data_IF_500128372345
#
_entry.id   IF_500128372345
#
_cell.length_a   1.000
_cell.length_b   1.000
_cell.length_c   1.000
_cell.angle_alpha   90.00
_cell.angle_beta   90.00
_cell.angle_gamma   90.00
#
_symmetry.space_group_name_H-M   'P 1'
#
loop_
_entity.id
_entity.type
_entity.pdbx_description
1 polymer ?
#
# COMPACT_ATOMS: atom_id res chain seq x y z
N UNK A 1 -21.43 14.19 -1.36
CA UNK A 1 -21.90 14.67 -0.44
C UNK A 1 -21.12 16.33 -0.64
N UNK A 2 -21.35 17.45 -0.12
CA UNK A 2 -20.87 18.66 -0.34
C UNK A 2 -19.47 18.32 0.28
N UNK A 3 -18.66 19.21 0.48
CA UNK A 3 -17.60 19.31 1.13
C UNK A 3 -17.62 19.91 2.01
N UNK A 4 -18.19 21.02 2.28
CA UNK A 4 -18.50 21.61 3.65
C UNK A 4 -19.48 20.86 4.32
N UNK A 5 -20.81 19.90 3.56
CA UNK A 5 -21.41 19.21 4.90
C UNK A 5 -20.31 17.94 5.54
N UNK A 6 -19.02 17.18 4.56
CA UNK A 6 -18.61 16.13 4.94
C UNK A 6 -17.48 16.70 5.99
N UNK A 7 -17.17 17.97 5.65
CA UNK A 7 -15.97 18.68 6.94
C UNK A 7 -16.82 18.78 8.38
N UNK A 8 -18.16 19.34 8.17
CA UNK A 8 -18.96 19.38 9.53
C UNK A 8 -19.19 17.65 10.54
N UNK A 9 -19.19 16.80 9.42
CA UNK A 9 -19.64 15.65 9.83
C UNK A 9 -18.21 15.42 10.46
N UNK A 10 -17.39 15.07 9.73
CA UNK A 10 -15.88 14.42 10.05
C UNK A 10 -15.47 15.37 11.43
N UNK A 11 -15.31 16.58 11.68
CA UNK A 11 -15.23 17.54 12.83
C UNK A 11 -16.33 17.02 13.70
N UNK A 12 -17.65 16.95 13.62
CA UNK A 12 -18.36 16.23 15.00
C UNK A 12 -17.57 14.67 15.40
N UNK A 13 -17.94 14.23 14.35
CA UNK A 13 -17.29 12.30 15.04
C UNK A 13 -15.62 12.47 15.80
N UNK A 14 -15.23 13.26 15.23
CA UNK A 14 -13.51 13.52 15.69
C UNK A 14 -13.61 13.57 17.10
N UNK A 15 -14.38 14.98 17.23
CA UNK A 15 -14.30 15.85 18.13
C UNK A 15 -14.94 14.61 19.69
N UNK A 16 -16.63 13.91 18.85
CA UNK A 16 -16.98 13.19 20.13
C UNK A 16 -15.94 12.08 20.18
N UNK A 17 -15.21 11.84 19.37
CA UNK A 17 -14.10 10.45 20.18
C UNK A 17 -13.20 10.59 20.69
N UNK A 18 -12.36 11.86 20.69
CA UNK A 18 -11.28 12.57 21.13
C UNK A 18 -11.86 12.98 23.14
N UNK A 19 -13.45 13.52 22.67
CA UNK A 19 -13.85 13.41 24.43
C UNK A 19 -14.07 12.26 25.12
N UNK A 20 -14.05 11.37 24.51
CA UNK A 20 -14.00 9.86 25.06
C UNK A 20 -13.17 9.52 25.43
N UNK A 21 -11.94 9.93 25.25
CA UNK A 21 -10.67 9.47 26.09
C UNK A 21 -10.44 10.11 26.78
N UNK A 22 -9.52 9.25 28.00
CA UNK A 22 -9.35 10.36 29.00
C UNK A 22 -8.09 11.13 29.19
N UNK A 23 -8.64 11.96 30.33
CA UNK A 23 -7.65 13.26 29.95
C UNK A 23 -6.20 13.14 29.98
N UNK A 24 -5.39 12.06 30.24
CA UNK A 24 -3.97 12.31 30.26
C UNK A 24 -3.41 11.41 29.05
N UNK A 25 -4.08 11.06 28.17
CA UNK A 25 -3.30 9.94 26.95
C UNK A 25 -2.55 10.88 25.85
N UNK A 26 -2.23 10.07 24.90
CA UNK A 26 -1.77 10.33 23.51
C UNK A 26 -2.63 9.62 22.86
N UNK A 27 -3.59 10.03 21.96
CA UNK A 27 -4.25 9.50 21.13
C UNK A 27 -3.34 9.83 19.89
N UNK A 28 -3.70 8.24 19.04
CA UNK A 28 -2.63 7.93 17.25
C UNK A 28 -3.82 7.54 16.48
N UNK A 29 -4.14 8.33 15.57
CA UNK A 29 -5.00 7.93 14.49
C UNK A 29 -4.00 7.91 13.41
N UNK A 30 -3.89 6.78 12.69
CA UNK A 30 -3.35 6.47 11.20
C UNK A 30 -4.49 6.52 10.49
N UNK A 31 -3.97 7.00 8.90
CA UNK A 31 -4.96 7.76 8.20
C UNK A 31 -4.12 7.25 6.83
N UNK A 32 -4.48 6.30 6.29
CA UNK A 32 -3.94 6.08 4.57
C UNK A 32 -4.15 7.29 3.79
N UNK A 33 -5.44 8.14 3.78
CA UNK A 33 -6.10 8.89 3.11
C UNK A 33 -5.66 10.51 3.21
N UNK A 34 -4.29 10.80 4.48
CA UNK A 34 -3.40 12.07 4.38
C UNK A 34 -3.46 12.78 3.16
N UNK A 35 -2.73 11.70 1.50
CA UNK A 35 -2.91 12.70 1.06
C UNK A 35 -4.08 13.62 0.35
N UNK A 36 -5.31 12.25 0.06
CA UNK A 36 -6.37 12.73 -0.85
C UNK A 36 -7.44 13.89 -0.45
N UNK A 37 -7.29 13.69 0.70
CA UNK A 37 -8.21 15.13 1.47
C UNK A 37 -7.94 15.83 3.05
N UNK A 38 -6.80 16.20 2.41
CA UNK A 38 -6.10 17.36 2.94
C UNK A 38 -6.88 17.98 3.80
N UNK A 39 -7.33 18.67 2.99
CA UNK A 39 -8.57 19.85 3.57
C UNK A 39 -9.43 19.36 4.15
N UNK A 40 -10.21 18.16 4.22
CA UNK A 40 -11.24 17.72 5.21
C UNK A 40 -10.62 17.59 6.83
N UNK A 41 -9.53 16.59 6.45
CA UNK A 41 -8.66 16.80 7.95
C UNK A 41 -8.33 17.22 8.87
N UNK A 42 -7.18 18.09 7.71
CA UNK A 42 -6.89 19.97 8.45
C UNK A 42 -7.87 20.38 9.00
N UNK A 43 -9.19 20.94 8.53
CA UNK A 43 -10.55 21.62 9.10
C UNK A 43 -10.79 20.49 10.49
N UNK A 44 -10.82 19.44 10.36
CA UNK A 44 -11.26 18.56 11.55
C UNK A 44 -10.49 18.70 12.48
N UNK A 45 -9.15 18.91 12.29
CA UNK A 45 -7.88 18.79 13.39
C UNK A 45 -7.93 20.12 14.10
N UNK A 46 -8.37 21.33 13.30
CA UNK A 46 -7.84 22.26 14.03
C UNK A 46 -9.18 22.78 14.93
N UNK A 47 -10.07 22.12 13.96
CA UNK A 47 -11.41 22.70 15.21
C UNK A 47 -11.39 21.76 16.38
N UNK A 48 -10.83 20.28 16.11
CA UNK A 48 -10.34 19.69 17.42
C UNK A 48 -9.68 20.48 18.60
N UNK A 49 -8.38 20.72 18.04
CA UNK A 49 -7.39 21.43 18.44
C UNK A 49 -7.88 22.55 19.64
N UNK A 50 -8.90 23.63 18.67
CA UNK A 50 -9.12 24.70 19.09
C UNK A 50 -10.55 24.52 20.04
N UNK A 51 -11.38 23.25 20.24
CA UNK A 51 -11.78 23.22 20.58
C UNK A 51 -12.28 22.38 22.00
N UNK A 52 -10.53 21.51 22.32
CA UNK A 52 -10.41 20.34 23.18
C UNK A 52 -8.74 21.22 23.99
N UNK A 53 -8.78 22.05 23.15
CA UNK A 53 -7.46 22.58 23.39
C UNK A 53 -5.78 21.80 23.51
N UNK A 54 -6.49 21.09 22.86
CA UNK A 54 -5.41 19.36 22.71
C UNK A 54 -3.74 19.95 22.11
N UNK A 55 -3.29 19.21 21.53
CA UNK A 55 -1.83 19.64 21.01
C UNK A 55 -1.98 18.90 19.62
N UNK A 56 -2.33 19.05 18.51
CA UNK A 56 -1.94 18.07 17.18
C UNK A 56 -0.77 18.18 16.61
N UNK A 57 0.04 16.77 16.59
CA UNK A 57 1.04 16.84 15.85
C UNK A 57 0.48 15.58 14.63
N UNK A 58 0.73 16.30 13.35
CA UNK A 58 1.04 15.52 12.18
C UNK A 58 2.36 15.01 11.42
N UNK A 59 2.00 13.17 11.95
CA UNK A 59 3.44 13.07 11.35
C UNK A 59 2.92 12.16 9.92
N UNK A 60 3.82 12.48 9.38
CA UNK A 60 3.88 11.77 7.06
C UNK A 60 5.26 11.13 6.68
N UNK A 61 5.39 10.15 6.36
CA UNK A 61 6.34 9.50 5.92
C UNK A 61 5.93 9.08 3.89
N UNK A 62 7.63 10.24 3.57
CA UNK A 62 7.24 10.31 2.43
C UNK A 62 8.46 9.29 1.55
N UNK A 63 8.46 8.57 0.18
CA UNK A 63 9.61 8.03 -0.56
C UNK A 63 9.35 8.96 -1.89
N UNK A 64 10.86 8.27 -2.36
CA UNK A 64 11.37 9.19 -3.91
C UNK A 64 10.93 8.39 -4.74
N UNK A 65 10.08 9.32 -5.66
CA UNK A 65 9.22 9.02 -6.63
C UNK A 65 9.28 7.62 -7.06
N UNK A 66 10.51 7.10 -7.61
CA UNK A 66 10.83 6.06 -8.36
C UNK A 66 10.19 4.97 -7.62
N UNK A 67 10.74 4.95 -5.94
CA UNK A 67 10.07 3.61 -4.87
C UNK A 67 8.85 3.96 -5.16
N UNK A 68 8.33 4.96 -4.39
CA UNK A 68 7.15 5.09 -4.31
C UNK A 68 5.84 4.65 -5.76
N UNK A 69 6.18 5.16 -6.56
CA UNK A 69 4.79 4.81 -7.80
C UNK A 69 5.42 3.37 -8.31
N UNK A 70 6.39 2.42 -8.24
CA UNK A 70 6.34 1.72 -8.36
C UNK A 70 6.19 0.06 -7.56
N UNK A 71 5.86 0.78 -6.33
CA UNK A 71 5.63 0.00 -4.79
C UNK A 71 4.23 -0.04 -4.74
N UNK A 72 3.36 1.44 -5.49
CA UNK A 72 2.06 1.76 -5.08
C UNK A 72 1.30 0.91 -7.15
N UNK A 73 1.89 0.61 -7.59
CA UNK A 73 1.23 0.13 -8.32
C UNK A 73 1.35 -1.64 -8.74
N UNK A 74 2.56 -2.24 -7.74
CA UNK A 74 2.46 -3.22 -7.27
C UNK A 74 1.22 -3.92 -6.49
N UNK A 75 0.78 -2.85 -5.67
CA UNK A 75 0.37 -3.01 -4.61
C UNK A 75 -1.63 -2.84 -5.27
N UNK A 76 -1.60 -1.60 -5.26
CA UNK A 76 -2.78 -1.22 -5.88
C UNK A 76 -3.53 -1.54 -7.31
N UNK A 77 -2.25 -1.51 -8.32
CA UNK A 77 -2.07 -1.85 -9.43
C UNK A 77 -2.49 -3.11 -9.82
N UNK A 78 -1.48 -3.54 -9.38
CA UNK A 78 -2.08 -5.31 -9.51
C UNK A 78 -2.75 -6.14 -8.30
N UNK A 79 -2.33 -6.28 -7.27
CA UNK A 79 -2.13 -7.01 -6.24
C UNK A 79 -4.01 -6.55 -5.68
N UNK A 80 -4.07 -5.26 -5.26
CA UNK A 80 -5.66 -4.64 -4.85
C UNK A 80 -6.04 -3.66 -5.68
N UNK A 81 -6.14 -4.41 -6.70
CA UNK A 81 -6.73 -3.37 -8.02
C UNK A 81 -7.43 -2.50 -7.82
N UNK A 82 -7.43 -1.89 -7.77
CA UNK A 82 -8.85 -0.46 -7.40
C UNK A 82 -9.60 0.08 -8.62
N UNK A 83 -9.73 0.13 -9.62
CA UNK A 83 -9.92 -0.05 -10.72
C UNK A 83 -10.84 -0.77 -11.27
N UNK A 84 -11.93 -0.12 -12.58
CA UNK A 84 -12.34 -1.13 -13.56
C UNK A 84 -11.87 -1.67 -14.56
N UNK A 85 -12.14 -3.01 -14.98
CA UNK A 85 -11.64 -3.66 -16.64
C UNK A 85 -10.16 -4.30 -15.70
N UNK A 86 -10.14 -5.08 -17.17
CA UNK A 86 -8.26 -5.62 -16.87
C UNK A 86 -6.94 -5.11 -16.11
N UNK A 87 -6.32 -5.81 -15.53
CA UNK A 87 -4.98 -5.17 -14.87
C UNK A 87 -4.25 -4.86 -16.46
N UNK A 88 -4.03 -3.35 -16.43
CA UNK A 88 -3.18 -2.19 -17.19
C UNK A 88 -2.07 -2.39 -16.93
N UNK A 89 -1.41 -1.99 -18.22
CA UNK A 89 0.27 -1.90 -17.67
C UNK A 89 0.42 -0.57 -17.28
N UNK A 90 1.82 -0.37 -16.53
CA UNK A 90 2.70 0.20 -15.49
C UNK A 90 2.58 1.84 -16.33
N UNK A 91 2.96 2.32 -17.92
CA UNK A 91 2.30 3.43 -17.85
C UNK A 91 0.83 4.00 -18.07
N UNK A 92 0.30 3.16 -18.43
CA UNK A 92 -1.05 3.84 -18.53
C UNK A 92 -1.96 3.25 -17.34
N UNK A 93 -1.35 2.88 -16.04
CA UNK A 93 -1.91 3.10 -14.80
C UNK A 93 -1.64 4.45 -13.95
N UNK A 94 -0.18 4.61 -14.33
CA UNK A 94 0.46 5.92 -13.92
C UNK A 94 -0.42 7.44 -14.16
N UNK A 95 -0.54 7.15 -15.57
CA UNK A 95 -1.23 8.00 -16.82
C UNK A 95 -2.80 8.66 -16.07
N UNK A 96 -3.46 7.33 -15.33
CA UNK A 96 -4.55 7.19 -15.20
C UNK A 96 -4.99 7.46 -13.80
N UNK A 97 -4.01 7.35 -13.13
CA UNK A 97 -3.39 7.70 -11.10
C UNK A 97 -2.61 8.90 -10.25
N UNK A 98 -2.38 9.93 -12.08
CA UNK A 98 -1.39 11.09 -11.41
C UNK A 98 -2.27 11.55 -10.17
N UNK A 99 -3.39 11.42 -10.28
CA UNK A 99 -3.53 12.43 -8.97
C UNK A 99 -3.52 11.69 -7.90
N UNK A 100 -4.02 10.33 -7.81
CA UNK A 100 -3.11 9.49 -6.40
C UNK A 100 -1.81 9.27 -6.14
N UNK A 101 -1.27 9.73 -7.39
CA UNK A 101 0.08 9.68 -7.06
C UNK A 101 0.78 10.93 -6.89
N UNK A 102 0.20 12.09 -6.87
CA UNK A 102 0.78 13.24 -6.89
C UNK A 102 0.42 13.43 -5.22
N UNK A 103 1.09 14.08 -4.37
CA UNK A 103 1.30 14.00 -3.10
C UNK A 103 1.82 15.54 -2.37
N UNK A 104 2.72 16.02 -3.42
CA UNK A 104 3.29 17.38 -2.94
C UNK A 104 2.28 18.38 -2.66
N UNK A 105 1.10 18.76 -3.25
CA UNK A 105 0.22 20.09 -3.31
C UNK A 105 -0.35 19.54 -1.86
N UNK A 106 -0.84 18.49 -1.27
CA UNK A 106 -1.42 17.48 -0.21
C UNK A 106 -0.19 18.22 1.10
N UNK A 107 0.99 17.71 0.90
CA UNK A 107 2.18 17.82 1.85
C UNK A 107 2.17 19.75 2.42
N UNK A 108 1.86 20.13 0.97
CA UNK A 108 1.99 21.86 1.57
C UNK A 108 0.94 22.28 2.07
N UNK A 109 -0.43 21.40 1.87
CA UNK A 109 -1.91 21.66 2.88
C UNK A 109 -1.15 21.66 4.29
N UNK A 110 -0.57 20.43 4.40
CA UNK A 110 -0.51 20.10 5.70
C UNK A 110 0.93 20.75 6.43
N UNK A 111 1.59 21.41 6.12
CA UNK A 111 2.92 22.60 6.33
C UNK A 111 1.99 23.32 6.46
N UNK A 112 1.36 24.00 5.69
CA UNK A 112 0.71 25.29 5.92
C UNK A 112 -0.47 25.57 7.30
N UNK A 113 -0.65 24.19 7.80
CA UNK A 113 -1.70 24.66 8.56
C UNK A 113 -0.97 24.31 10.33
N UNK A 114 0.40 23.56 9.92
CA UNK A 114 0.66 22.61 11.28
C UNK A 114 2.13 23.02 11.61
N UNK A 115 2.80 23.90 10.50
CA UNK A 115 4.29 23.87 10.67
C UNK A 115 4.92 23.24 11.23
N UNK A 116 5.66 23.90 12.47
CA UNK A 116 6.11 22.63 13.36
C UNK A 116 6.03 21.94 13.72
N UNK A 117 4.47 22.01 14.31
CA UNK A 117 3.78 20.55 14.40
C UNK A 117 3.59 19.29 13.01
N UNK A 118 4.05 19.78 12.44
CA UNK A 118 4.13 18.60 10.95
C UNK A 118 5.55 17.85 10.89
N UNK A 119 5.31 16.77 11.21
CA UNK A 119 6.65 15.99 10.90
C UNK A 119 6.67 15.46 9.86
N UNK A 120 7.75 15.12 8.51
CA UNK A 120 7.71 14.61 7.59
C UNK A 120 8.80 14.36 7.68
N UNK A 121 9.18 12.71 7.17
CA UNK A 121 10.09 12.42 6.92
C UNK A 121 10.64 11.36 5.65
N UNK A 122 11.64 11.31 5.42
CA UNK A 122 11.89 10.54 4.22
C UNK A 122 11.94 8.87 4.40
N UNK A 123 11.54 8.24 3.94
CA UNK A 123 10.78 7.05 4.57
C UNK A 123 11.94 6.43 4.01
N UNK A 124 13.01 6.48 2.52
CA UNK A 124 13.83 5.75 1.67
C UNK A 124 14.91 5.59 2.83
N UNK A 125 15.13 6.05 3.78
CA UNK A 125 16.43 6.24 4.05
C UNK A 125 16.11 5.74 6.44
N UNK A 126 15.15 5.42 6.18
CA UNK A 126 14.68 4.89 7.90
C UNK A 126 14.92 3.05 7.81
N UNK A 127 15.73 2.99 8.64
CA UNK A 127 15.97 1.49 9.21
C UNK A 127 14.63 0.79 9.35
N UNK A 128 13.55 1.26 10.15
CA UNK A 128 12.66 0.99 10.68
C UNK A 128 11.42 2.04 10.73
N UNK A 129 10.48 2.18 9.92
CA UNK A 129 9.56 3.70 10.51
C UNK A 129 8.47 3.51 11.73
N UNK A 130 8.53 2.23 12.07
CA UNK A 130 8.00 1.84 13.50
C UNK A 130 8.64 2.62 14.72
N UNK A 131 10.11 2.17 14.53
CA UNK A 131 10.78 3.05 15.85
C UNK A 131 10.88 4.45 15.56
N UNK A 132 11.12 4.91 13.85
CA UNK A 132 10.80 6.22 14.33
C UNK A 132 9.65 6.79 14.73
N UNK A 133 8.51 6.26 13.98
CA UNK A 133 7.26 6.76 14.97
C UNK A 133 7.06 6.83 16.38
N UNK A 134 7.68 5.66 17.28
CA UNK A 134 7.31 5.24 19.01
C UNK A 134 8.41 6.47 19.26
N UNK A 135 9.60 6.52 19.09
CA UNK A 135 10.27 8.04 19.22
C UNK A 135 9.48 9.16 19.31
N UNK A 136 8.27 8.86 18.37
CA UNK A 136 7.59 10.28 18.72
C UNK A 136 6.30 10.66 19.39
N UNK A 137 6.49 9.56 19.82
CA UNK A 137 5.30 9.18 21.26
C UNK A 137 5.62 9.80 22.43
N UNK A 138 5.24 10.90 23.43
CA UNK A 138 6.17 10.80 24.93
C UNK A 138 5.65 9.55 25.66
N UNK A 139 7.46 9.14 26.15
CA UNK A 139 7.03 7.79 27.23
C UNK A 139 7.10 6.67 26.58
N UNK A 140 7.43 7.15 24.75
CA UNK A 140 7.28 5.39 24.00
C UNK A 140 8.94 5.35 23.71
N UNK A 141 9.90 6.34 24.21
CA UNK A 141 11.24 6.25 23.29
C UNK A 141 11.78 5.09 23.36
N UNK A 142 11.46 4.20 24.63
CA UNK A 142 12.48 3.38 24.56
C UNK A 142 12.01 1.88 24.15
N UNK A 143 10.69 2.46 23.88
CA UNK A 143 9.70 0.71 23.49
C UNK A 143 10.14 0.75 21.90
N UNK A 144 10.83 -0.44 22.21
CA UNK A 144 10.83 -1.55 21.17
C UNK A 144 9.69 -2.23 20.92
N UNK A 145 9.11 -2.06 19.11
CA UNK A 145 8.02 -2.43 18.51
C UNK A 145 8.03 -4.45 18.73
N UNK A 146 7.36 -5.03 18.92
CA UNK A 146 7.21 -6.27 19.19
C UNK A 146 7.62 -6.81 17.55
N UNK A 147 8.75 -8.18 17.62
CA UNK A 147 9.26 -8.94 16.64
C UNK A 147 8.22 -9.33 15.67
N UNK A 148 7.51 -8.32 15.27
CA UNK A 148 6.49 -9.11 13.75
C UNK A 148 7.02 -9.85 13.24
N UNK A 149 6.76 -11.05 13.29
CA UNK A 149 6.47 -12.34 12.08
C UNK A 149 6.26 -11.40 10.72
N UNK A 150 7.23 -11.66 9.68
CA UNK A 150 7.05 -11.34 8.57
C UNK A 150 6.69 -10.06 8.03
N UNK A 151 7.31 -8.58 7.42
CA UNK A 151 6.75 -7.63 7.03
C UNK A 151 5.22 -8.09 6.12
N UNK A 152 4.00 -7.50 6.38
CA UNK A 152 2.71 -8.07 6.05
C UNK A 152 2.30 -7.31 4.60
N UNK A 153 3.44 -6.03 4.66
CA UNK A 153 3.12 -4.77 3.57
C UNK A 153 4.32 -4.92 2.67
N UNK A 154 5.22 -6.20 2.71
CA UNK A 154 6.16 -6.70 1.98
C UNK A 154 5.45 -6.70 0.15
N UNK A 155 5.45 -5.95 -0.42
CA UNK A 155 5.57 -5.89 -1.85
C UNK A 155 4.97 -7.54 -2.21
N UNK A 156 4.48 -7.87 -2.85
CA UNK A 156 4.61 -9.79 -3.45
C UNK A 156 5.67 -9.39 -4.50
N UNK A 157 6.27 -11.08 -4.12
CA UNK A 157 7.06 -11.50 -4.78
C UNK A 157 6.87 -11.40 -6.23
N UNK A 158 7.47 -11.45 -7.21
CA UNK A 158 7.00 -11.78 -8.88
C UNK A 158 6.21 -12.68 -9.29
N UNK A 159 6.14 -14.30 -8.81
CA UNK A 159 5.30 -14.93 -8.90
C UNK A 159 3.63 -14.40 -8.38
N UNK A 160 3.57 -14.30 -7.55
CA UNK A 160 2.77 -13.49 -6.39
C UNK A 160 2.17 -12.66 -7.44
N UNK A 161 2.75 -11.46 -7.78
CA UNK A 161 2.02 -10.76 -8.45
C UNK A 161 1.46 -11.05 -9.86
N UNK A 162 2.19 -12.15 -10.79
CA UNK A 162 1.88 -12.71 -11.79
C UNK A 162 0.20 -13.27 -11.44
N UNK A 163 0.50 -13.89 -10.20
CA UNK A 163 -1.14 -14.37 -9.87
C UNK A 163 -2.37 -13.73 -9.53
N UNK A 164 -1.60 -12.61 -8.85
CA UNK A 164 -2.82 -11.45 -8.61
C UNK A 164 -3.38 -10.74 -10.34
N UNK A 165 -2.08 -10.88 -11.07
CA UNK A 165 -2.38 -10.21 -12.43
C UNK A 165 -3.43 -10.91 -13.06
N UNK A 166 -3.53 -12.33 -12.85
CA UNK A 166 -3.89 -12.98 -13.60
C UNK A 166 -5.63 -13.28 -13.13
N UNK A 167 -6.06 -13.40 -12.15
CA UNK A 167 -6.90 -13.09 -11.21
C UNK A 167 -7.72 -12.41 -11.42
N UNK A 168 -7.07 -11.09 -10.96
CA UNK A 168 -7.74 -10.18 -11.21
C UNK A 168 -8.37 -9.26 -12.47
N UNK A 169 -7.76 -9.85 -13.59
CA UNK A 169 -8.06 -9.62 -15.06
C UNK A 169 -9.31 -10.52 -15.73
N UNK A 170 -9.78 -11.26 -14.11
CA UNK A 170 -11.13 -12.00 -14.88
C UNK A 170 -12.35 -11.30 -14.63
N UNK A 171 -12.12 -10.28 -13.44
CA UNK A 171 -13.27 -9.44 -12.83
C UNK A 171 -13.44 -7.77 -13.58
N UNK A 172 -14.40 -7.78 -13.86
CA UNK A 172 -14.45 -6.53 -14.23
C UNK A 172 -14.61 -5.30 -12.99
N UNK A 173 -15.16 -5.58 -12.06
CA UNK A 173 -14.90 -4.78 -10.23
C UNK A 173 -13.54 -4.70 -9.63
N UNK A 174 -13.69 -3.71 -8.70
CA UNK A 174 -12.69 -3.87 -8.43
C UNK A 174 -12.65 -5.76 -6.96
N UNK A 175 -11.29 -5.76 -6.63
CA UNK A 175 -11.30 -7.13 -6.13
C UNK A 175 -10.12 -7.04 -5.20
N UNK A 176 -10.55 -7.88 -4.21
CA UNK A 176 -10.32 -7.89 -2.68
C UNK A 176 -9.10 -9.37 -3.10
N UNK A 177 -7.77 -8.63 -1.97
CA UNK A 177 -6.76 -10.03 -1.95
C UNK A 177 -7.07 -10.85 -1.83
N UNK A 178 -8.14 -11.17 -0.67
CA UNK A 178 -8.34 -12.27 0.45
C UNK A 178 -8.27 -13.97 -0.62
N UNK A 179 -9.13 -13.51 -1.38
CA UNK A 179 -9.32 -15.24 -2.20
C UNK A 179 -8.54 -15.69 -2.78
N UNK A 180 -7.46 -14.85 -3.24
CA UNK A 180 -5.76 -15.07 -4.07
C UNK A 180 -5.12 -15.85 -2.88
N UNK A 181 -5.11 -14.18 -2.13
CA UNK A 181 -4.00 -14.35 -0.80
C UNK A 181 -4.13 -16.33 0.11
N UNK A 182 -5.64 -16.37 0.08
CA UNK A 182 -5.68 -17.73 0.44
C UNK A 182 -5.33 -18.99 -0.22
N UNK A 183 -5.45 -19.20 -1.72
CA UNK A 183 -4.80 -19.93 -2.24
C UNK A 183 -3.49 -20.17 -2.19
N UNK A 184 -2.70 -19.15 -2.57
CA UNK A 184 -1.00 -18.80 -2.00
C UNK A 184 -0.63 -19.32 -1.04
N UNK A 185 -1.67 -19.12 0.31
CA UNK A 185 -0.91 -19.54 1.19
C UNK A 185 -1.34 -21.19 1.25
N UNK A 186 -2.60 -21.57 1.38
CA UNK A 186 -2.76 -22.79 0.97
C UNK A 186 -1.62 -23.78 0.98
N UNK A 187 -0.90 -23.55 -0.60
CA UNK A 187 -0.27 -24.35 -1.29
C UNK A 187 1.26 -24.00 -1.14
N UNK A 188 1.61 -23.54 -0.09
CA UNK A 188 2.96 -23.23 0.53
C UNK A 188 3.58 -22.51 -0.66
N UNK A 189 3.06 -21.50 -1.92
CA UNK A 189 3.84 -21.44 -3.05
C UNK A 189 5.12 -20.18 -2.59
N UNK A 190 4.96 -20.20 -1.01
CA UNK A 190 5.79 -19.20 -0.81
C UNK A 190 7.48 -19.81 -0.82
N UNK A 191 8.22 -18.66 -1.40
CA UNK A 191 9.47 -18.18 -2.15
C UNK A 191 10.01 -18.99 -3.20
N UNK A 192 9.95 -18.92 -4.37
CA UNK A 192 10.36 -19.68 -5.63
C UNK A 192 10.57 -18.32 -6.72
N UNK A 193 11.69 -18.32 -7.13
CA UNK A 193 12.55 -17.86 -8.35
C UNK A 193 11.89 -16.76 -9.27
N UNK A 194 13.09 -16.03 -9.82
CA UNK A 194 12.47 -14.70 -10.60
C UNK A 194 11.90 -15.59 -12.16
N UNK A 195 11.10 -14.42 -12.56
CA UNK A 195 10.46 -14.96 -14.10
C UNK A 195 10.39 -14.00 -14.87
N UNK A 196 11.13 -14.79 -15.73
CA UNK A 196 11.20 -13.95 -17.49
C UNK A 196 10.27 -14.70 -18.67
N UNK A 197 9.31 -14.08 -18.77
CA UNK A 197 8.55 -14.13 -20.41
C UNK A 197 6.90 -13.38 -19.75
N UNK A 198 6.16 -12.73 -20.81
CA UNK A 198 5.27 -12.39 -20.74
C UNK A 198 4.71 -11.26 -19.53
N UNK A 199 5.12 -11.06 -18.79
CA UNK A 199 4.99 -10.77 -17.52
C UNK A 199 5.40 -9.36 -17.50
N UNK A 200 6.97 -9.12 -18.20
CA UNK A 200 7.17 -7.69 -18.32
C UNK A 200 6.57 -6.26 -18.06
N UNK A 201 5.56 -6.58 -18.61
CA UNK A 201 4.32 -5.39 -18.76
C UNK A 201 3.94 -5.31 -17.50
N UNK A 202 3.96 -6.22 -17.01
CA UNK A 202 3.58 -5.86 -15.15
C UNK A 202 4.74 -5.31 -14.49
N UNK A 203 6.22 -4.88 -14.71
CA UNK A 203 7.05 -4.29 -14.14
C UNK A 203 6.81 -3.35 -14.93
N UNK A 204 7.66 -2.22 -14.47
CA UNK A 204 7.74 -0.76 -14.85
C UNK A 204 9.33 -0.82 -15.63
N UNK A 205 9.15 -0.74 -17.01
CA UNK A 205 10.66 -0.89 -17.37
C UNK A 205 11.32 0.53 -16.79
N UNK A 206 12.77 0.57 -16.85
CA UNK A 206 13.78 1.78 -17.12
C UNK A 206 12.83 3.12 -17.12
N UNK A 207 12.78 2.90 -18.58
CA UNK A 207 11.82 4.36 -19.57
C UNK A 207 10.89 4.41 -18.89
N UNK A 208 10.29 3.51 -18.44
CA UNK A 208 8.65 4.14 -17.79
C UNK A 208 8.82 4.81 -16.25
N UNK A 209 10.16 4.47 -15.19
CA UNK A 209 10.25 4.73 -14.32
C UNK A 209 10.50 6.23 -14.58
N UNK A 210 11.43 6.45 -15.16
CA UNK A 210 12.07 7.77 -16.00
C UNK A 210 11.26 8.99 -16.49
N UNK A 211 10.20 8.45 -17.40
CA UNK A 211 9.17 8.78 -17.52
C UNK A 211 7.62 9.39 -16.31
N UNK A 212 7.80 8.84 -15.19
CA UNK A 212 7.35 8.62 -14.17
C UNK A 212 7.57 9.52 -13.42
N UNK A 213 9.10 9.77 -13.12
CA UNK A 213 9.75 10.80 -12.46
C UNK A 213 9.92 12.29 -12.65
N UNK A 214 10.15 12.41 -14.33
CA UNK A 214 9.69 13.29 -15.19
C UNK A 214 8.05 13.89 -14.58
N UNK A 215 6.99 13.07 -14.88
CA UNK A 215 5.56 13.70 -14.45
C UNK A 215 5.25 14.22 -12.94
N UNK A 216 6.32 13.79 -11.88
CA UNK A 216 5.92 14.21 -10.48
C UNK A 216 7.27 15.01 -9.89
N UNK A 217 8.31 15.64 -10.72
CA UNK A 217 9.58 15.83 -10.56
C UNK A 217 9.13 17.78 -9.73
N UNK A 218 8.11 18.41 -9.50
CA UNK A 218 7.21 19.05 -9.05
C UNK A 218 6.86 18.35 -7.33
N UNK A 219 6.30 17.20 -7.15
CA UNK A 219 6.00 17.39 -6.07
C UNK A 219 7.21 16.66 -5.40
N UNK A 220 7.84 15.99 -6.06
CA UNK A 220 9.02 15.70 -5.19
C UNK A 220 10.10 16.95 -4.74
N UNK A 221 10.33 17.75 -5.77
CA UNK A 221 10.32 19.33 -5.28
C UNK A 221 10.18 19.73 -4.17
N UNK A 222 8.66 20.00 -4.01
CA UNK A 222 7.86 20.26 -2.70
C UNK A 222 8.13 19.41 -1.45
N UNK A 223 7.84 17.96 -1.46
CA UNK A 223 8.43 17.54 -0.56
C UNK A 223 10.03 17.69 -0.03
N UNK A 224 11.20 17.93 -1.14
CA UNK A 224 12.49 18.29 -0.44
C UNK A 224 12.70 19.49 0.00
N UNK A 225 12.09 20.26 -0.39
CA UNK A 225 11.67 21.65 0.41
C UNK A 225 11.34 21.83 1.67
N UNK A 226 9.98 20.86 2.05
CA UNK A 226 9.64 20.30 3.34
C UNK A 226 10.91 19.36 4.29
N UNK A 227 11.45 18.88 3.68
CA UNK A 227 12.33 17.70 4.05
C UNK A 227 13.43 18.98 4.57
N UNK A 228 14.18 19.75 3.94
CA UNK A 228 14.86 20.61 4.01
C UNK A 228 14.78 21.63 5.37
N UNK A 229 13.34 22.12 5.37
CA UNK A 229 13.25 23.10 6.36
C UNK A 229 13.18 22.33 7.88
N UNK A 230 12.98 20.96 7.92
CA UNK A 230 12.84 20.19 8.96
C UNK A 230 13.54 19.10 8.66
N UNK A 231 15.08 19.84 8.16
CA UNK A 231 16.41 19.14 8.90
C UNK A 231 16.62 17.48 8.16
N UNK A 232 15.53 16.92 7.38
CA UNK A 232 15.73 15.93 6.94
C UNK A 232 16.00 15.18 5.80
N UNK A 233 16.66 14.26 5.70
CA UNK A 233 17.44 13.65 4.11
C UNK A 233 16.67 13.71 3.17
N UNK A 234 17.10 14.49 2.36
CA UNK A 234 16.24 14.58 0.81
C UNK A 234 16.13 13.20 -0.10
N UNK A 235 15.04 13.20 -0.60
CA UNK A 235 14.59 12.11 -1.32
C UNK A 235 15.19 12.06 -2.58
N UNK A 236 16.04 11.17 -3.01
CA UNK A 236 17.24 10.49 -4.13
C UNK A 236 16.45 9.30 -5.19
N UNK A 237 16.31 9.96 -6.48
CA UNK A 237 15.88 9.31 -7.21
C UNK A 237 17.30 7.93 -7.85
N UNK A 238 17.97 8.00 -6.51
CA UNK A 238 19.39 7.77 -7.24
C UNK A 238 19.32 6.17 -6.58
N UNK A 239 19.97 4.96 -7.58
CA UNK A 239 20.02 3.88 -7.44
C UNK A 239 20.61 3.26 -6.16
N UNK A 240 20.38 3.40 -4.60
CA UNK A 240 21.03 2.76 -3.62
C UNK A 240 20.22 1.34 -3.42
N UNK A 241 21.04 0.58 -4.08
CA UNK A 241 20.75 -0.52 -3.81
C UNK A 241 19.29 -1.31 -3.28
N UNK A 242 18.53 -1.89 -3.79
CA UNK A 242 17.54 -2.43 -3.63
C UNK A 242 17.15 -3.41 -5.35
N UNK A 243 18.36 -4.09 -6.06
CA UNK A 243 18.04 -4.50 -7.26
C UNK A 243 16.70 -5.39 -7.35
N UNK A 244 15.77 -4.92 -8.52
CA UNK A 244 15.79 -6.18 -9.54
C UNK A 244 17.24 -6.39 -10.57
N UNK A 245 17.62 -7.30 -10.20
CA UNK A 245 18.46 -7.70 -11.29
C UNK A 245 18.27 -7.30 -12.78
N UNK A 246 19.27 -7.07 -13.56
CA UNK A 246 19.15 -6.87 -15.11
C UNK A 246 18.79 -8.04 -15.82
N UNK A 247 17.72 -7.48 -16.48
CA UNK A 247 16.59 -9.37 -17.35
C UNK A 247 18.06 -9.94 -18.11
N UNK A 248 18.10 -11.00 -17.69
CA UNK A 248 19.00 -12.55 -18.69
C UNK A 248 17.98 -13.26 -19.29
N UNK A 249 17.63 -13.12 -20.66
CA UNK A 249 16.80 -13.41 -21.43
C UNK A 249 16.55 -15.14 -21.47
N UNK A 250 16.47 -15.50 -20.08
CA UNK A 250 15.99 -17.21 -20.39
C UNK A 250 14.96 -16.94 -18.65
N UNK A 251 13.42 -17.64 -18.83
CA UNK A 251 13.02 -18.82 -19.60
C UNK A 251 11.52 -18.63 -19.70
N UNK A 252 10.43 -18.11 -20.61
CA UNK A 252 9.35 -18.46 -20.42
C UNK A 252 8.85 -19.84 -19.89
N UNK A 253 9.72 -20.77 -20.35
CA UNK A 253 9.51 -22.08 -19.54
C UNK A 253 9.03 -22.12 -18.13
N UNK A 254 9.58 -21.22 -17.00
CA UNK A 254 9.78 -21.10 -15.85
C UNK A 254 8.24 -20.25 -15.34
N UNK A 255 8.14 -19.45 -16.12
CA UNK A 255 6.56 -18.74 -16.02
C UNK A 255 5.37 -20.22 -16.31
N UNK A 256 6.00 -20.62 -17.12
CA UNK A 256 4.11 -21.26 -17.62
C UNK A 256 4.92 -23.02 -16.45
N UNK A 257 5.81 -23.47 -15.95
CA UNK A 257 5.97 -24.29 -15.02
C UNK A 257 5.13 -23.66 -13.94
N UNK A 258 5.44 -22.42 -13.17
CA UNK A 258 4.51 -21.74 -12.41
C UNK A 258 3.28 -21.89 -12.15
N UNK A 259 2.66 -21.14 -12.96
CA UNK A 259 1.20 -21.25 -13.28
C UNK A 259 0.83 -22.85 -13.77
N UNK A 260 1.41 -23.12 -14.14
CA UNK A 260 1.09 -24.65 -14.32
C UNK A 260 0.94 -25.71 -13.23
N UNK A 261 2.27 -25.30 -12.62
CA UNK A 261 2.13 -26.07 -11.14
C UNK A 261 1.19 -25.14 -9.97
N UNK A 262 0.57 -23.69 -10.17
CA UNK A 262 -0.34 -24.23 -9.51
C UNK A 262 -1.85 -24.43 -10.37
N UNK A 263 -1.95 -24.31 -11.46
CA UNK A 263 -3.29 -24.65 -12.04
C UNK A 263 -3.41 -26.46 -11.34
N UNK A 264 -2.23 -26.96 -11.57
CA UNK A 264 -2.32 -28.47 -10.86
C UNK A 264 -2.83 -28.34 -9.58
N UNK A 265 -2.06 -27.53 -8.65
CA UNK A 265 -2.29 -27.60 -7.29
C UNK A 265 -4.06 -27.65 -6.76
N UNK A 266 -4.19 -25.91 -8.05
CA UNK A 266 -6.08 -26.13 -7.92
C UNK A 266 -6.81 -26.87 -8.18
N UNK A 267 -6.21 -27.60 -9.47
CA UNK A 267 -7.40 -28.89 -9.67
C UNK A 267 -7.06 -29.90 -8.57
N UNK A 268 -6.15 -30.26 -7.75
CA UNK A 268 -5.84 -31.27 -7.23
C UNK A 268 -6.86 -31.16 -5.59
N UNK A 269 -6.73 -29.51 -5.35
CA UNK A 269 -7.36 -29.49 -4.25
C UNK A 269 -9.33 -29.60 -4.79
N UNK A 270 -9.08 -28.91 -5.67
CA UNK A 270 -11.21 -29.33 -6.27
C UNK A 270 -11.71 -30.99 -6.08
N UNK A 271 -10.11 -31.34 -6.76
CA UNK A 271 -10.51 -33.23 -6.17
C UNK A 271 -10.65 -33.43 -5.10
N UNK A 272 -10.05 -33.04 -4.06
CA UNK A 272 -10.34 -33.21 -2.55
C UNK A 272 -11.23 -33.05 -2.34
N UNK A 273 -11.86 -31.56 -2.31
CA UNK A 273 -12.96 -30.78 -2.13
C UNK A 273 -14.28 -31.87 -2.34
N UNK A 274 -14.02 -32.04 -3.97
CA UNK A 274 -15.29 -32.85 -4.48
C UNK A 274 -15.32 -34.51 -3.95
N UNK A 275 -14.36 -35.36 -3.60
CA UNK A 275 -13.96 -36.55 -3.09
C UNK A 275 -14.78 -36.12 -1.61
N UNK A 276 -14.38 -35.05 -0.65
CA UNK A 276 -15.10 -34.91 0.27
C UNK A 276 -16.30 -35.25 0.30
N UNK A 277 -17.32 -33.73 -0.38
CA UNK A 277 -18.25 -33.45 -0.49
C UNK A 277 -18.76 -35.13 -0.93
N UNK A 278 -18.97 -35.61 -2.02
CA UNK A 278 -19.20 -36.73 -2.80
C UNK A 278 -19.34 -38.01 -1.28
N UNK A 279 -18.35 -38.23 -0.33
CA UNK A 279 -18.24 -39.31 0.76
C UNK A 279 -19.27 -38.73 1.84
N UNK A 280 -19.67 -37.40 1.87
CA UNK A 280 -20.18 -36.78 2.87
C UNK A 280 -21.71 -36.91 2.44
N UNK A 281 -22.30 -36.32 1.11
CA UNK A 281 -23.65 -37.01 0.54
C UNK A 281 -23.98 -38.27 1.05
N UNK A 282 -22.91 -39.42 0.23
CA UNK A 282 -23.47 -40.92 0.74
C UNK A 282 -23.45 -41.67 2.02
N UNK A 283 -22.55 -40.80 2.58
CA UNK A 283 -22.59 -40.83 3.99
C UNK A 283 -24.29 -40.29 4.50
N UNK A 284 -24.64 -39.25 4.43
CA UNK A 284 -25.76 -38.65 4.37
C UNK A 284 -27.18 -39.64 4.08
N UNK A 285 -27.15 -40.00 2.75
CA UNK A 285 -28.12 -40.61 2.02
C UNK A 285 -27.96 -42.02 2.86
N UNK A 286 -27.00 -42.98 2.94
CA UNK A 286 -26.69 -44.16 3.70
C UNK A 286 -27.89 -43.96 5.49
N UNK A 287 -28.02 -42.53 5.77
CA UNK A 287 -28.22 -42.43 7.21
C UNK A 287 -30.10 -42.22 7.03
N UNK A 288 -30.17 -42.47 6.13
CA UNK A 288 -31.74 -41.63 5.43
C UNK A 288 -32.73 -42.92 5.00
N UNK A 289 -31.59 -44.29 4.94
CA UNK A 289 -32.35 -45.52 4.80
C UNK A 289 -32.23 -46.18 5.79
#
# INVERSE_FOLDING_TARGET
>A
MPLESAKVEVSQVLVEALNSLDDNGVAVWSNESIYEKPLLYVHALQEAQSKLGINVVVVAYVRAIKSYVASAYKQWGVRHKTYSGSVVGFAEWVGRQTKFLSYGAALKIWEDAFTSNFKLFNYDVLDDVRISFMQLIPGCEDMLPPALQAKDNASPGDLHLALYALYNSLFAESVLPIDVASLISRNKLAHGGMLEGSLAKLYPSGQELDDAIALFTKDQEIANQILSSKQQPLLQNSLASSQPSVASSADDATLNNGVLSLLIAIAVEQEKRIVSLETLVATLVKKRV
#
